data_IF_487806967158
#
_entry.id   IF_487806967158
#
_cell.length_a   1.000
_cell.length_b   1.000
_cell.length_c   1.000
_cell.angle_alpha   90.00
_cell.angle_beta   90.00
_cell.angle_gamma   90.00
#
_symmetry.space_group_name_H-M   'P 1'
#
loop_
_entity.id
_entity.type
_entity.pdbx_description
1 polymer ?
#
# COMPACT_ATOMS: atom_id res chain seq x y z
N UNK A 1 -44.51 -9.37 47.21
CA UNK A 1 -44.58 -8.20 47.75
C UNK A 1 -43.18 -8.18 47.51
N UNK A 2 -42.79 -7.21 46.16
CA UNK A 2 -41.46 -6.81 45.46
C UNK A 2 -40.68 -6.07 46.32
N UNK A 3 -39.95 -6.40 46.78
CA UNK A 3 -38.97 -6.00 47.62
C UNK A 3 -37.96 -4.60 46.36
N UNK A 4 -37.78 -3.34 45.54
CA UNK A 4 -37.01 -2.95 44.80
C UNK A 4 -35.45 -3.24 45.74
N UNK A 5 -34.88 -3.57 44.92
CA UNK A 5 -33.64 -3.30 45.00
C UNK A 5 -32.70 -1.85 44.50
N UNK A 6 -32.21 -1.39 45.81
CA UNK A 6 -31.55 0.01 45.73
C UNK A 6 -30.60 -0.20 44.66
N UNK A 7 -29.94 0.36 43.41
CA UNK A 7 -29.08 0.43 42.35
C UNK A 7 -28.64 1.18 43.10
N UNK A 8 -27.27 1.15 43.59
CA UNK A 8 -26.51 2.51 43.97
C UNK A 8 -26.08 2.98 42.74
N UNK A 9 -26.18 4.40 42.76
CA UNK A 9 -25.70 5.39 41.76
C UNK A 9 -24.15 5.72 42.27
N UNK A 10 -23.74 5.88 40.51
CA UNK A 10 -22.50 6.56 41.09
C UNK A 10 -22.24 7.82 41.74
N UNK A 11 -20.97 7.62 42.82
CA UNK A 11 -20.52 9.30 43.36
C UNK A 11 -19.84 9.45 42.33
N UNK A 12 -19.73 10.91 42.38
CA UNK A 12 -18.74 12.05 41.95
C UNK A 12 -17.18 11.78 41.91
N UNK A 13 -16.63 11.52 42.92
CA UNK A 13 -15.60 11.00 43.75
C UNK A 13 -15.12 9.93 42.87
N UNK A 14 -16.22 8.90 42.20
CA UNK A 14 -15.39 7.20 41.90
C UNK A 14 -15.59 8.09 40.05
N UNK A 15 -16.57 8.49 39.39
CA UNK A 15 -15.98 8.79 38.06
C UNK A 15 -14.39 9.81 38.22
N UNK A 16 -14.22 10.43 38.89
CA UNK A 16 -12.97 11.41 39.11
C UNK A 16 -11.67 10.81 38.94
N UNK A 17 -11.82 9.65 39.57
CA UNK A 17 -10.89 8.80 39.81
C UNK A 17 -10.57 7.89 38.19
N UNK A 18 -11.66 7.13 38.19
CA UNK A 18 -11.55 6.57 36.70
C UNK A 18 -11.44 7.29 35.49
N UNK A 19 -11.76 8.77 35.34
CA UNK A 19 -11.45 9.76 34.63
C UNK A 19 -9.92 9.86 34.56
N UNK A 20 -9.19 9.75 36.22
CA UNK A 20 -7.50 10.33 36.26
C UNK A 20 -6.62 9.34 35.64
N UNK A 21 -7.60 7.31 35.89
CA UNK A 21 -6.64 6.24 35.72
C UNK A 21 -6.49 6.50 34.25
N UNK A 22 -7.79 7.28 33.55
CA UNK A 22 -7.71 6.71 31.96
C UNK A 22 -7.23 7.63 31.33
N UNK A 23 -6.98 9.32 31.97
CA UNK A 23 -5.62 9.86 31.44
C UNK A 23 -4.24 9.59 31.76
N UNK A 24 -3.76 9.03 32.75
CA UNK A 24 -2.42 8.14 33.15
C UNK A 24 -2.44 7.36 31.89
N UNK A 25 -3.44 6.45 31.60
CA UNK A 25 -2.89 5.51 30.86
C UNK A 25 -2.98 5.87 29.05
N UNK A 26 -3.53 7.41 29.01
CA UNK A 26 -4.02 7.50 27.53
C UNK A 26 -2.56 7.85 27.02
N UNK A 27 -1.80 8.63 28.24
CA UNK A 27 -0.47 9.23 28.12
C UNK A 27 0.59 8.26 28.00
N UNK A 28 0.84 6.80 28.12
CA UNK A 28 1.41 6.19 27.74
C UNK A 28 1.00 5.90 27.16
N UNK A 29 -0.08 5.30 26.62
CA UNK A 29 -0.47 4.43 25.04
C UNK A 29 0.18 4.95 23.73
N UNK A 30 -0.41 6.79 24.05
CA UNK A 30 -0.26 7.31 22.56
C UNK A 30 0.98 7.12 22.17
N UNK A 31 2.59 7.56 22.73
CA UNK A 31 3.50 7.05 22.02
C UNK A 31 3.90 6.15 21.59
N UNK A 32 3.13 5.15 22.00
CA UNK A 32 3.84 3.53 20.98
C UNK A 32 3.08 3.07 20.28
N UNK A 33 1.45 3.53 20.31
CA UNK A 33 0.72 3.83 18.97
C UNK A 33 1.33 4.25 17.42
N UNK A 34 1.64 5.90 18.17
CA UNK A 34 2.42 6.51 17.18
C UNK A 34 3.54 6.29 16.68
N UNK A 35 4.53 5.61 17.42
CA UNK A 35 5.80 4.59 17.14
C UNK A 35 5.52 3.62 15.91
N UNK A 36 4.26 2.70 15.81
CA UNK A 36 3.96 1.97 15.03
C UNK A 36 3.38 2.30 13.78
N UNK A 37 2.48 3.42 13.70
CA UNK A 37 2.18 4.00 12.36
C UNK A 37 3.08 3.88 11.11
N UNK A 38 4.31 4.06 10.87
CA UNK A 38 4.80 3.92 10.02
C UNK A 38 4.78 2.56 9.31
N UNK A 39 5.32 1.67 10.24
CA UNK A 39 5.24 -0.19 10.04
C UNK A 39 3.63 -0.26 9.28
N UNK A 40 2.30 0.10 10.15
CA UNK A 40 1.01 -0.34 9.60
C UNK A 40 1.04 -0.06 7.89
N UNK A 41 1.78 1.20 8.08
CA UNK A 41 1.31 2.34 6.54
C UNK A 41 2.18 1.64 5.18
N UNK A 42 3.35 1.06 5.76
CA UNK A 42 4.24 0.42 4.90
C UNK A 42 3.67 -1.17 4.70
N UNK A 43 3.03 -1.55 5.00
CA UNK A 43 2.48 -2.99 5.27
C UNK A 43 0.83 -2.99 4.56
N UNK A 44 0.55 -1.51 4.82
CA UNK A 44 -1.06 -0.97 3.99
C UNK A 44 -0.62 -0.87 2.34
N UNK A 45 0.42 -0.31 2.33
CA UNK A 45 0.99 0.48 0.97
C UNK A 45 1.32 -0.56 0.14
N UNK A 46 2.44 -1.93 0.16
CA UNK A 46 2.60 -2.82 0.08
C UNK A 46 1.46 -3.71 -0.45
N UNK A 47 0.27 -4.26 0.33
CA UNK A 47 -0.68 -4.83 0.02
C UNK A 47 -2.26 -4.27 -1.01
N UNK A 48 -1.81 -2.52 -0.84
CA UNK A 48 -2.59 -2.00 -1.86
C UNK A 48 -1.87 -1.62 -2.85
N UNK A 49 -0.87 -1.60 -3.34
CA UNK A 49 -0.24 -1.71 -4.35
C UNK A 49 -0.23 -3.39 -5.04
N UNK A 50 0.01 -4.24 -4.42
CA UNK A 50 -0.52 -5.42 -4.78
C UNK A 50 -1.73 -5.80 -5.43
N UNK A 51 -2.66 -4.85 -4.60
CA UNK A 51 -4.27 -4.70 -5.16
C UNK A 51 -4.56 -4.41 -6.71
N UNK A 52 -3.84 -3.15 -6.51
CA UNK A 52 -3.80 -2.44 -7.99
C UNK A 52 -3.13 -2.66 -8.98
N UNK A 53 -2.32 -3.51 -8.95
CA UNK A 53 -1.10 -4.57 -9.93
C UNK A 53 -2.30 -5.86 -10.20
N UNK A 54 -3.26 -6.28 -9.21
CA UNK A 54 -4.22 -7.38 -9.93
C UNK A 54 -5.05 -6.98 -10.29
N UNK A 55 -5.56 -6.13 -10.11
CA UNK A 55 -6.78 -5.18 -10.68
C UNK A 55 -6.45 -4.89 -12.18
N UNK A 56 -4.84 -4.35 -12.78
CA UNK A 56 -4.22 -4.12 -13.94
C UNK A 56 -4.41 -5.30 -14.48
N UNK A 57 -3.73 -6.62 -14.03
CA UNK A 57 -4.16 -7.70 -14.42
C UNK A 57 -5.17 -8.13 -15.08
N UNK A 58 -6.48 -8.40 -13.86
CA UNK A 58 -7.43 -8.51 -14.63
C UNK A 58 -8.52 -7.93 -15.67
N UNK A 59 -8.08 -6.36 -15.40
CA UNK A 59 -7.75 -5.58 -16.31
C UNK A 59 -7.67 -5.70 -17.81
N UNK A 60 -6.41 -5.85 -17.95
CA UNK A 60 -5.91 -6.53 -18.99
C UNK A 60 -6.30 -7.73 -19.48
N UNK A 61 -7.06 -8.78 -19.36
CA UNK A 61 -7.30 -10.08 -19.55
C UNK A 61 -8.99 -9.57 -20.07
N UNK A 62 -9.61 -8.95 -19.26
CA UNK A 62 -11.50 -8.37 -19.55
C UNK A 62 -11.52 -7.79 -20.35
N UNK A 63 -10.30 -6.91 -20.82
CA UNK A 63 -10.39 -5.67 -21.92
C UNK A 63 -9.88 -5.81 -23.16
N UNK A 64 -9.04 -7.03 -23.32
CA UNK A 64 -8.29 -7.48 -24.51
C UNK A 64 -7.08 -6.32 -24.30
N UNK A 65 -6.82 -5.77 -23.58
CA UNK A 65 -5.60 -4.44 -24.38
C UNK A 65 -4.70 -4.57 -23.10
N UNK A 66 -3.67 -4.05 -23.42
CA UNK A 66 -2.68 -4.09 -22.27
C UNK A 66 -2.66 -2.99 -20.94
N UNK A 67 -2.22 -3.15 -20.38
CA UNK A 67 -2.55 -2.41 -19.42
C UNK A 67 -1.08 -2.37 -18.05
N UNK A 68 -0.60 -0.86 -17.47
CA UNK A 68 -0.03 -0.60 -16.84
C UNK A 68 -0.11 -0.35 -15.38
N UNK A 69 0.72 -0.63 -14.53
CA UNK A 69 0.65 0.84 -13.13
C UNK A 69 1.98 1.25 -13.87
N UNK A 70 2.18 2.81 -13.80
CA UNK A 70 3.16 3.59 -13.85
C UNK A 70 3.52 4.60 -12.60
N UNK A 71 4.81 4.44 -12.32
CA UNK A 71 5.37 5.05 -11.28
C UNK A 71 5.83 6.23 -11.09
N UNK A 72 5.36 7.01 -10.20
CA UNK A 72 6.39 8.65 -10.35
C UNK A 72 7.01 8.47 -9.35
N UNK A 73 8.58 8.19 -9.36
CA UNK A 73 9.14 7.94 -8.05
C UNK A 73 10.32 9.61 -7.78
N UNK A 74 10.12 10.82 -9.04
CA UNK A 74 10.27 11.70 -8.46
C UNK A 74 9.80 12.80 -8.00
N UNK A 75 8.58 12.17 -8.00
CA UNK A 75 7.45 13.25 -7.50
C UNK A 75 7.16 13.51 -5.95
N UNK A 76 7.09 14.07 -5.23
CA UNK A 76 6.61 14.65 -3.90
C UNK A 76 5.46 14.84 -3.38
N UNK A 77 4.56 14.34 -2.58
CA UNK A 77 4.76 12.68 -2.74
C UNK A 77 4.49 11.69 -3.80
N UNK A 78 5.75 10.96 -3.74
CA UNK A 78 5.60 10.06 -4.50
C UNK A 78 4.55 9.10 -5.09
N UNK A 79 3.90 8.82 -5.97
CA UNK A 79 2.62 8.50 -6.47
C UNK A 79 2.76 7.66 -7.74
N UNK A 80 1.62 6.61 -7.63
CA UNK A 80 1.68 5.39 -9.02
C UNK A 80 -0.06 5.97 -9.62
N UNK A 81 0.11 5.11 -11.11
CA UNK A 81 -1.13 5.88 -12.01
C UNK A 81 -1.79 4.15 -12.58
N UNK A 82 -2.75 3.83 -12.52
CA UNK A 82 -3.17 3.19 -13.80
C UNK A 82 -3.69 3.23 -15.05
N UNK A 83 -3.16 2.79 -16.02
CA UNK A 83 -3.42 3.55 -17.53
C UNK A 83 -3.60 2.37 -18.31
N UNK A 84 -4.10 2.39 -19.69
CA UNK A 84 -5.12 1.19 -19.93
C UNK A 84 -4.40 1.64 -21.50
N UNK A 85 -3.66 0.48 -22.25
CA UNK A 85 -3.10 1.00 -23.66
C UNK A 85 -4.40 0.79 -24.90
N UNK A 86 -3.87 0.84 -26.15
CA UNK A 86 -4.74 0.74 -27.36
C UNK A 86 -4.79 -0.23 -27.99
N UNK A 87 -3.65 -1.09 -27.42
CA UNK A 87 -3.26 -2.36 -28.31
C UNK A 87 -3.46 -3.55 -27.54
N UNK A 88 -3.72 -4.53 -27.86
CA UNK A 88 -2.95 -6.02 -27.25
C UNK A 88 -2.07 -6.40 -26.83
N UNK A 89 -0.86 -6.00 -27.93
CA UNK A 89 0.31 -6.24 -27.35
C UNK A 89 1.18 -4.66 -28.28
N UNK A 90 2.08 -3.99 -27.80
CA UNK A 90 3.24 -3.54 -28.13
C UNK A 90 1.89 -1.53 -28.19
N UNK A 91 1.49 -1.37 -27.14
CA UNK A 91 0.29 -0.17 -26.91
C UNK A 91 1.27 0.85 -27.15
N UNK A 92 1.09 2.00 -27.62
CA UNK A 92 1.85 3.39 -28.52
C UNK A 92 1.45 4.48 -27.54
N UNK A 93 0.02 4.64 -27.72
CA UNK A 93 -0.78 5.35 -26.60
C UNK A 93 -1.46 5.17 -25.11
N UNK A 94 -1.91 5.34 -24.05
CA UNK A 94 -1.97 5.08 -22.74
C UNK A 94 -2.95 5.90 -21.85
N UNK A 95 -4.46 5.84 -22.03
CA UNK A 95 -5.51 6.45 -21.40
C UNK A 95 -5.57 5.99 -19.80
N UNK A 96 -5.56 7.42 -19.04
CA UNK A 96 -5.38 6.76 -17.62
C UNK A 96 -6.68 6.59 -17.24
N UNK A 97 -6.71 5.05 -16.91
CA UNK A 97 -7.62 4.76 -15.96
C UNK A 97 -8.74 5.35 -14.45
N UNK A 98 -7.69 5.57 -13.77
CA UNK A 98 -8.09 6.39 -12.49
C UNK A 98 -6.75 7.32 -12.19
N UNK A 99 -7.30 8.23 -11.29
CA UNK A 99 -6.27 9.24 -10.58
C UNK A 99 -5.33 8.77 -9.62
N UNK A 100 -4.46 9.26 -9.55
CA UNK A 100 -2.83 8.76 -9.27
C UNK A 100 -3.54 8.39 -7.57
N UNK A 101 -2.44 7.80 -7.12
CA UNK A 101 -2.26 7.31 -5.79
C UNK A 101 -1.45 7.55 -5.28
N UNK A 102 -1.83 8.40 -3.74
CA UNK A 102 -0.26 8.95 -3.29
C UNK A 102 0.38 7.67 -2.24
N UNK A 103 1.24 7.91 -1.98
CA UNK A 103 2.30 7.05 -1.07
C UNK A 103 2.12 8.31 0.20
N UNK A 104 1.80 7.25 1.52
CA UNK A 104 1.36 7.76 2.44
C UNK A 104 3.09 8.88 2.91
N UNK A 105 3.18 9.74 3.42
CA UNK A 105 4.37 10.13 3.76
C UNK A 105 5.23 9.62 4.88
N UNK A 106 5.25 8.71 5.16
CA UNK A 106 5.90 7.86 6.26
C UNK A 106 6.33 6.78 5.53
N UNK A 107 5.75 6.20 3.95
CA UNK A 107 6.46 5.79 3.05
C UNK A 107 7.35 5.91 2.12
N UNK A 108 8.00 5.17 1.50
CA UNK A 108 8.75 5.64 -0.15
C UNK A 108 9.02 4.85 -0.90
N UNK A 109 8.89 4.47 -2.19
CA UNK A 109 9.75 3.52 -2.97
C UNK A 109 11.25 3.96 -3.44
N UNK A 110 11.88 3.00 -2.97
CA UNK A 110 13.14 3.35 -2.76
C UNK A 110 13.70 3.11 -3.90
N UNK A 111 13.21 2.07 -4.53
CA UNK A 111 13.72 2.24 -6.12
C UNK A 111 12.46 0.98 -6.60
N UNK A 112 12.44 0.89 -8.12
CA UNK A 112 11.95 -0.23 -9.04
C UNK A 112 13.21 -1.01 -9.80
N UNK A 113 12.67 -1.94 -10.19
CA UNK A 113 13.35 -3.08 -11.05
C UNK A 113 12.93 -3.18 -12.49
N UNK A 114 13.32 -3.16 -13.51
CA UNK A 114 12.81 -3.83 -14.76
C UNK A 114 12.57 -5.27 -15.03
N UNK A 115 12.38 -6.10 -15.59
CA UNK A 115 13.04 -7.74 -15.87
C UNK A 115 14.17 -7.69 -15.83
N UNK A 116 15.23 -6.65 -16.34
CA UNK A 116 16.51 -7.10 -16.53
C UNK A 116 17.26 -6.95 -14.76
N UNK A 117 16.41 -6.48 -13.66
CA UNK A 117 16.73 -6.13 -12.33
C UNK A 117 17.67 -4.69 -12.41
N UNK A 118 17.50 -4.06 -13.38
CA UNK A 118 17.98 -2.70 -13.78
C UNK A 118 17.13 -1.53 -12.50
N UNK A 119 18.01 -1.27 -11.72
CA UNK A 119 17.44 0.34 -11.02
C UNK A 119 17.21 1.31 -11.86
N UNK A 120 15.25 2.01 -11.88
CA UNK A 120 15.04 2.91 -12.76
C UNK A 120 14.62 4.12 -11.57
N UNK A 121 15.62 5.26 -12.36
CA UNK A 121 15.04 6.20 -11.81
C UNK A 121 14.11 7.49 -12.03
N UNK A 122 13.45 7.65 -11.47
CA UNK A 122 12.21 8.80 -11.93
C UNK A 122 10.93 7.73 -12.42
N UNK A 123 10.92 7.37 -13.10
CA UNK A 123 9.59 6.60 -13.62
C UNK A 123 9.99 5.30 -13.78
N UNK A 124 9.14 4.26 -13.66
CA UNK A 124 9.25 2.97 -13.74
C UNK A 124 7.48 2.82 -14.08
N UNK A 125 7.53 1.65 -14.58
CA UNK A 125 6.36 0.98 -15.07
C UNK A 125 6.60 -0.81 -15.19
N UNK A 126 4.78 -1.15 -15.10
CA UNK A 126 4.60 -2.87 -14.53
C UNK A 126 3.72 -2.61 -15.82
N UNK A 127 3.86 -3.73 -16.50
CA UNK A 127 2.77 -3.82 -18.11
C UNK A 127 2.21 -5.36 -17.95
N UNK A 128 0.75 -5.45 -17.90
CA UNK A 128 0.34 -6.68 -18.01
C UNK A 128 -0.79 -6.82 -19.67
N UNK A 129 -0.12 -7.92 -20.25
CA UNK A 129 -0.55 -8.15 -21.13
C UNK A 129 -1.89 -9.17 -21.24
N UNK A 130 -2.86 -8.98 -22.10
CA UNK A 130 -4.20 -9.64 -22.16
C UNK A 130 -3.94 -11.19 -21.66
N UNK A 131 -3.16 -11.91 -22.24
CA UNK A 131 -2.58 -13.11 -22.09
C UNK A 131 -2.00 -13.80 -20.68
N UNK A 132 -1.83 -12.47 -19.24
CA UNK A 132 -2.03 -12.77 -18.25
C UNK A 132 -0.08 -13.25 -17.97
N UNK A 133 0.55 -12.68 -19.13
CA UNK A 133 2.04 -12.37 -18.47
C UNK A 133 2.24 -10.87 -18.45
N UNK A 134 2.90 -10.77 -17.79
CA UNK A 134 3.27 -9.20 -17.42
C UNK A 134 5.18 -9.14 -17.70
N UNK A 135 5.14 -7.77 -17.86
CA UNK A 135 6.96 -7.55 -17.52
C UNK A 135 7.51 -7.80 -16.08
N UNK A 136 8.80 -8.29 -16.11
CA UNK A 136 8.97 -8.94 -15.04
C UNK A 136 9.59 -7.20 -14.23
N UNK A 137 9.13 -7.28 -12.78
CA UNK A 137 10.12 -6.13 -11.95
C UNK A 137 9.65 -6.37 -10.52
N UNK A 138 9.98 -5.62 -9.86
CA UNK A 138 9.68 -5.24 -8.52
C UNK A 138 9.30 -3.98 -7.91
N UNK A 139 8.98 -3.53 -7.00
CA UNK A 139 8.41 -2.10 -6.55
C UNK A 139 8.97 -2.23 -4.72
N UNK A 140 10.33 -1.71 -4.48
CA UNK A 140 10.81 -1.43 -3.29
C UNK A 140 10.34 -0.62 -2.56
N UNK A 141 9.71 -1.08 -1.28
CA UNK A 141 9.06 0.20 -0.34
C UNK A 141 9.69 0.21 0.82
N UNK A 142 9.95 1.10 1.51
CA UNK A 142 10.88 1.42 2.38
C UNK A 142 9.82 2.34 3.68
N UNK A 143 10.29 2.02 4.92
CA UNK A 143 9.64 3.22 5.87
C UNK A 143 10.70 4.06 6.21
N UNK A 144 10.44 5.29 7.01
CA UNK A 144 11.53 5.84 7.75
C UNK A 144 12.16 5.68 8.71
N UNK A 145 11.40 3.98 9.31
CA UNK A 145 12.31 3.10 10.23
C UNK A 145 13.36 1.96 10.00
N UNK A 146 13.02 2.08 8.30
CA UNK A 146 14.06 1.60 8.15
C UNK A 146 13.49 0.11 7.42
N UNK A 147 12.22 -0.67 7.68
CA UNK A 147 11.27 -1.81 7.86
C UNK A 147 11.38 -1.67 5.89
N UNK A 148 11.26 -2.98 5.22
CA UNK A 148 11.32 -3.08 3.92
C UNK A 148 10.36 -4.04 3.43
N UNK A 149 9.65 -3.66 2.06
CA UNK A 149 8.38 -4.57 1.75
C UNK A 149 8.90 -4.38 0.15
N UNK A 150 9.27 -5.79 -0.64
CA UNK A 150 9.03 -5.84 -1.74
C UNK A 150 7.88 -6.81 -2.69
N UNK A 151 7.51 -5.65 -3.75
CA UNK A 151 5.76 -6.46 -4.07
C UNK A 151 6.72 -6.78 -5.65
N UNK A 152 6.66 -7.77 -6.28
CA UNK A 152 7.15 -8.94 -7.13
C UNK A 152 6.52 -9.05 -7.94
N UNK A 153 6.89 -8.91 -9.56
CA UNK A 153 5.75 -9.49 -10.61
C UNK A 153 6.84 -10.33 -11.42
N UNK A 154 5.88 -11.56 -11.68
CA UNK A 154 6.92 -12.80 -12.71
C UNK A 154 6.36 -12.72 -14.13
N UNK A 155 7.25 -12.74 -14.71
CA UNK A 155 6.84 -12.21 -16.13
C UNK A 155 5.89 -13.24 -16.99
N UNK A 156 6.23 -14.55 -16.39
CA UNK A 156 5.73 -15.63 -17.40
C UNK A 156 4.04 -15.76 -16.46
N UNK A 157 3.56 -15.59 -15.61
CA UNK A 157 2.40 -16.15 -15.14
C UNK A 157 2.27 -14.68 -14.76
N UNK A 158 2.43 -13.36 -14.69
CA UNK A 158 1.78 -12.01 -14.34
C UNK A 158 1.82 -12.27 -12.10
N UNK A 159 2.51 -13.30 -11.89
CA UNK A 159 1.74 -13.95 -10.52
C UNK A 159 2.68 -12.41 -9.76
N UNK A 160 1.58 -11.67 -8.62
CA UNK A 160 2.45 -10.82 -7.99
C UNK A 160 2.73 -11.66 -6.63
N UNK A 161 3.86 -11.00 -5.64
CA UNK A 161 3.88 -11.27 -4.53
C UNK A 161 4.37 -10.29 -3.77
N UNK A 162 4.19 -10.52 -2.37
CA UNK A 162 4.86 -9.42 -1.57
C UNK A 162 5.75 -9.76 -0.34
N UNK A 163 6.98 -9.48 -0.50
CA UNK A 163 7.62 -9.80 0.68
C UNK A 163 8.08 -9.16 1.58
N UNK A 164 8.36 -9.50 2.87
CA UNK A 164 9.00 -8.66 3.79
C UNK A 164 10.47 -8.90 3.92
N UNK A 165 11.29 -7.57 3.74
CA UNK A 165 12.28 -8.07 4.13
C UNK A 165 13.13 -8.27 2.74
N UNK A 166 14.01 -7.91 1.92
CA UNK A 166 14.91 -7.47 0.90
C UNK A 166 15.92 -7.68 1.07
N UNK A 167 16.78 -8.12 0.44
CA UNK A 167 18.54 -8.29 0.42
C UNK A 167 19.11 -6.97 -0.83
N UNK A 168 20.00 -6.40 -0.50
CA UNK A 168 20.59 -5.54 -1.88
C UNK A 168 21.31 -6.86 -2.48
#
# INVERSE_FOLDING_TARGET
MFTPEKTKGFTLVELMIVVAVIAILGTIATPLLLSQLPNYRLKETARGLSAVLQYAKMSAACTGKECRVLFLLDDSPQRYQLQQGNHFSGSTSWASLRIFHEIPPSVYIDHGTDYRGTHQSGMSTIEFNPTGTASSGGIYLKNTKGKQYAVKVSSSTGRISVEEGWKK
#
